data_IF_792094316889
#
_entry.id   IF_792094316889
#
_cell.length_a   1.000
_cell.length_b   1.000
_cell.length_c   1.000
_cell.angle_alpha   90.00
_cell.angle_beta   90.00
_cell.angle_gamma   90.00
#
_symmetry.space_group_name_H-M   'P 1'
#
loop_
_entity.id
_entity.type
_entity.pdbx_description
1 polymer ?
#
# COMPACT_ATOMS: atom_id res chain seq x y z
N UNK A 1 -2.76 14.31 4.76
CA UNK A 1 -1.64 14.65 5.62
C UNK A 1 -2.05 14.00 6.81
N UNK A 2 -2.63 14.09 8.41
CA UNK A 2 -2.31 13.26 9.23
C UNK A 2 -2.46 11.59 9.00
N UNK A 3 -2.93 10.92 8.56
CA UNK A 3 -4.05 9.90 8.27
C UNK A 3 -2.82 8.87 7.42
N UNK A 4 -2.46 9.49 6.05
CA UNK A 4 -0.98 9.26 6.01
C UNK A 4 0.22 9.01 6.34
N UNK A 5 0.67 10.33 7.08
CA UNK A 5 1.17 10.55 8.29
C UNK A 5 1.57 9.08 9.14
N UNK A 6 0.23 9.38 9.71
CA UNK A 6 0.21 8.10 10.29
C UNK A 6 0.54 6.41 9.82
N UNK A 7 0.21 6.02 8.97
CA UNK A 7 0.83 5.25 8.22
C UNK A 7 2.12 4.86 7.60
N UNK A 8 2.40 6.13 7.55
CA UNK A 8 3.72 6.36 7.34
C UNK A 8 4.42 5.93 8.73
N UNK A 9 4.22 6.43 9.40
CA UNK A 9 4.91 6.19 10.63
C UNK A 9 4.27 4.77 11.25
N UNK A 10 4.01 4.33 11.17
CA UNK A 10 3.57 2.93 11.29
C UNK A 10 4.63 1.83 10.60
N UNK A 11 4.56 2.18 8.87
CA UNK A 11 5.25 1.21 8.31
C UNK A 11 6.83 1.39 8.61
N UNK A 12 7.34 2.30 8.77
CA UNK A 12 8.96 3.34 9.71
C UNK A 12 8.79 2.44 10.90
N UNK A 13 8.11 2.42 11.58
CA UNK A 13 8.14 1.47 13.07
C UNK A 13 8.06 0.07 12.66
N UNK A 14 7.49 -0.49 11.66
CA UNK A 14 7.48 -1.77 11.17
C UNK A 14 8.48 -1.98 10.50
N UNK A 15 9.29 -1.57 9.86
CA UNK A 15 10.45 -1.41 8.93
C UNK A 15 11.36 -1.44 9.92
N UNK A 16 12.30 -0.83 10.88
CA UNK A 16 12.74 -0.56 11.94
C UNK A 16 12.58 -2.28 12.94
N UNK A 17 11.15 -2.35 13.17
CA UNK A 17 11.12 -3.68 14.41
C UNK A 17 11.40 -4.94 13.79
N UNK A 18 11.78 -4.94 12.13
CA UNK A 18 12.01 -6.33 10.92
C UNK A 18 13.10 -5.78 10.45
N UNK A 19 13.99 -5.25 10.99
CA UNK A 19 15.40 -4.49 10.42
C UNK A 19 14.76 -4.53 8.98
N UNK A 20 13.95 -4.15 8.03
CA UNK A 20 13.71 -4.09 6.90
C UNK A 20 13.66 -2.85 5.87
N UNK A 21 14.14 -2.79 5.00
CA UNK A 21 13.56 -2.06 4.00
C UNK A 21 12.55 -1.01 4.24
N UNK A 22 12.91 0.49 4.41
CA UNK A 22 11.75 1.17 4.83
C UNK A 22 10.63 2.06 3.79
N UNK A 23 10.93 1.29 2.59
CA UNK A 23 10.32 1.91 1.49
C UNK A 23 8.55 1.94 1.30
N UNK A 24 7.88 0.78 1.89
CA UNK A 24 6.67 0.51 2.40
C UNK A 24 5.96 2.16 3.07
N UNK A 25 6.96 3.13 3.57
CA UNK A 25 6.44 4.24 3.94
C UNK A 25 6.28 5.19 2.73
N UNK A 26 6.65 5.20 1.65
CA UNK A 26 7.50 6.54 0.27
C UNK A 26 5.98 7.26 0.15
N UNK A 27 5.10 5.87 -0.37
CA UNK A 27 3.33 6.19 -0.54
C UNK A 27 3.09 6.82 -0.27
N UNK A 28 3.29 6.74 1.29
CA UNK A 28 2.01 7.39 2.55
C UNK A 28 3.12 9.10 2.66
N UNK A 29 3.86 9.02 2.96
CA UNK A 29 4.92 10.07 2.80
C UNK A 29 4.61 11.18 1.63
N UNK A 30 4.45 10.33 0.42
CA UNK A 30 4.59 11.42 -1.14
C UNK A 30 2.84 12.13 -0.69
N UNK A 31 2.02 10.87 -0.51
CA UNK A 31 0.51 11.16 -0.16
C UNK A 31 0.44 12.44 0.68
N UNK A 32 1.21 12.34 2.28
CA UNK A 32 1.19 13.17 3.11
C UNK A 32 1.35 14.56 2.48
N UNK A 33 2.40 14.88 1.80
CA UNK A 33 3.27 16.00 1.27
C UNK A 33 1.79 16.80 0.09
N UNK A 34 1.66 15.48 -0.85
CA UNK A 34 0.73 16.02 -1.53
C UNK A 34 -0.38 16.42 -1.14
N UNK A 35 -1.17 16.13 -0.26
CA UNK A 35 -2.34 16.69 0.87
C UNK A 35 -1.89 18.18 1.43
N UNK A 36 -0.51 17.89 1.46
CA UNK A 36 -0.39 19.82 2.18
C UNK A 36 0.00 20.82 1.30
N UNK A 37 0.46 20.02 0.09
CA UNK A 37 0.21 21.11 -0.93
C UNK A 37 -1.44 21.42 -1.34
N UNK A 38 -2.40 20.43 -1.75
CA UNK A 38 -3.35 20.50 -1.13
C UNK A 38 -4.25 21.74 -0.32
N UNK A 39 -3.77 21.46 0.80
CA UNK A 39 -4.00 22.37 2.08
C UNK A 39 -3.72 23.85 1.85
N UNK A 40 -2.37 23.79 1.55
CA UNK A 40 -1.51 25.09 1.03
C UNK A 40 -2.13 25.71 0.09
N UNK A 41 -3.13 25.32 -1.00
CA UNK A 41 -3.92 25.99 -2.17
C UNK A 41 -4.85 26.13 -1.63
N UNK A 42 -5.94 25.56 -0.93
CA UNK A 42 -7.16 25.81 -0.34
C UNK A 42 -6.80 27.76 0.44
N UNK A 43 -6.20 27.36 1.55
CA UNK A 43 -5.33 28.44 2.50
C UNK A 43 -5.64 29.55 1.61
N UNK A 44 -4.51 29.93 0.56
CA UNK A 44 -4.71 30.76 -0.55
C UNK A 44 -5.65 31.11 -1.29
N UNK A 45 -6.84 30.53 -1.31
CA UNK A 45 -7.64 30.16 -2.45
C UNK A 45 -8.85 31.22 -1.85
N UNK A 46 -8.47 32.28 -0.79
CA UNK A 46 -9.19 33.46 -0.55
C UNK A 46 -11.46 32.86 0.18
N UNK A 47 -10.60 31.52 0.55
CA UNK A 47 -11.90 31.15 1.83
C UNK A 47 -12.41 32.14 2.52
N UNK A 48 -11.48 33.42 3.30
CA UNK A 48 -11.27 34.26 4.32
C UNK A 48 -12.28 35.50 4.09
N UNK A 49 -12.72 35.78 2.95
CA UNK A 49 -13.64 36.79 2.55
C UNK A 49 -14.84 37.37 3.29
N UNK A 50 -15.56 36.22 3.97
CA UNK A 50 -16.79 35.84 4.22
C UNK A 50 -16.45 35.66 5.60
N UNK A 51 -15.11 35.28 6.33
CA UNK A 51 -15.20 34.21 7.56
C UNK A 51 -14.58 35.14 8.84
N UNK A 52 -15.17 35.04 9.86
CA UNK A 52 -14.90 35.63 11.36
C UNK A 52 -12.96 35.70 11.24
N UNK A 53 -12.74 36.82 11.31
CA UNK A 53 -11.20 37.02 12.01
C UNK A 53 -10.50 36.31 13.35
N UNK A 54 -12.09 35.72 14.26
CA UNK A 54 -11.44 35.19 15.24
C UNK A 54 -11.41 33.38 15.23
N UNK A 55 -12.38 33.50 14.01
CA UNK A 55 -12.50 31.57 13.59
C UNK A 55 -10.91 31.69 12.71
N UNK A 56 -10.48 32.16 12.10
CA UNK A 56 -9.23 32.54 10.78
C UNK A 56 -7.97 32.46 11.64
N UNK A 57 -7.89 32.42 12.93
CA UNK A 57 -6.31 32.17 13.78
C UNK A 57 -6.95 30.81 14.48
N UNK A 58 -7.57 30.12 14.43
CA UNK A 58 -7.53 28.51 15.28
C UNK A 58 -7.31 27.80 13.75
N UNK A 59 -8.11 27.84 12.82
CA UNK A 59 -7.92 27.61 11.77
C UNK A 59 -6.67 27.35 10.66
N UNK A 60 -5.53 28.43 11.29
CA UNK A 60 -4.50 28.89 10.51
C UNK A 60 -3.46 27.88 11.87
N UNK A 61 -4.04 27.75 12.78
CA UNK A 61 -3.10 27.32 14.03
C UNK A 61 -3.23 25.73 13.54
N UNK A 62 -4.14 25.27 13.39
CA UNK A 62 -4.34 23.73 13.00
C UNK A 62 -3.59 23.36 11.51
N UNK A 63 -4.01 24.60 10.85
CA UNK A 63 -3.25 23.84 9.35
C UNK A 63 -1.48 24.11 9.95
N UNK A 64 -1.20 24.65 10.39
CA UNK A 64 0.16 25.17 10.71
C UNK A 64 1.06 23.67 11.24
N UNK A 65 -0.01 23.31 12.67
CA UNK A 65 0.40 22.16 13.69
C UNK A 65 -0.11 20.71 12.31
N UNK A 66 -0.43 20.77 11.08
CA UNK A 66 -1.15 19.68 10.38
C UNK A 66 0.40 19.71 9.25
N UNK A 67 0.86 20.74 9.05
CA UNK A 67 1.96 20.97 8.49
C UNK A 67 3.28 20.32 8.76
N UNK A 68 3.54 20.66 10.00
CA UNK A 68 4.69 20.48 11.03
C UNK A 68 4.64 18.89 11.29
N UNK A 69 3.61 18.21 11.51
CA UNK A 69 3.21 16.75 11.54
C UNK A 69 4.02 16.18 10.42
N UNK A 70 3.64 16.44 9.12
CA UNK A 70 4.16 15.97 7.84
C UNK A 70 5.75 16.61 7.90
N UNK A 71 6.10 17.59 8.01
CA UNK A 71 7.49 17.38 7.89
C UNK A 71 8.25 16.99 8.84
N UNK A 72 7.48 16.51 10.25
CA UNK A 72 8.30 15.72 11.63
C UNK A 72 8.61 13.88 10.75
N UNK A 73 7.13 13.80 9.93
CA UNK A 73 7.16 12.30 9.68
C UNK A 73 8.44 12.25 8.31
N UNK A 74 8.19 13.66 7.46
CA UNK A 74 9.87 13.53 6.55
C UNK A 74 11.01 13.24 7.49
N UNK A 75 11.30 13.82 8.43
CA UNK A 75 12.70 14.20 8.80
C UNK A 75 12.68 12.38 10.01
N UNK A 76 11.59 11.58 10.29
CA UNK A 76 11.53 10.80 10.68
C UNK A 76 11.93 9.77 9.77
N UNK A 77 11.49 9.68 8.33
CA UNK A 77 11.48 8.99 7.98
C UNK A 77 13.16 8.70 7.26
N UNK A 78 13.76 9.99 6.75
CA UNK A 78 15.65 10.53 6.63
C UNK A 78 15.83 9.53 7.74
N UNK A 79 15.88 9.62 9.17
CA UNK A 79 16.51 9.52 10.23
C UNK A 79 16.50 7.56 9.68
N UNK A 80 15.66 7.36 9.25
CA UNK A 80 15.16 5.74 9.23
C UNK A 80 15.56 5.08 8.54
N UNK A 81 15.89 5.85 7.19
CA UNK A 81 16.57 5.48 5.91
C UNK A 81 18.46 5.75 6.03
N UNK A 82 18.51 6.63 7.25
CA UNK A 82 20.08 6.80 7.16
C UNK A 82 20.18 5.43 8.41
N UNK A 83 19.47 5.23 9.08
CA UNK A 83 19.47 4.00 10.37
C UNK A 83 20.03 2.98 9.59
N UNK A 84 18.84 2.53 8.45
CA UNK A 84 18.99 1.62 7.57
C UNK A 84 20.30 1.18 6.92
N UNK A 85 20.76 2.33 6.35
CA UNK A 85 22.19 2.16 5.56
C UNK A 85 23.10 1.80 6.82
N UNK A 86 23.25 2.44 7.93
CA UNK A 86 24.13 2.40 9.01
C UNK A 86 24.16 0.55 9.47
N UNK A 87 22.71 0.17 9.61
CA UNK A 87 22.68 -1.31 9.63
C UNK A 87 22.24 -2.55 8.87
N UNK A 88 22.74 -1.53 7.65
CA UNK A 88 22.19 -2.92 6.77
C UNK A 88 21.05 -3.97 6.59
N UNK A 89 19.75 -2.71 6.96
CA UNK A 89 18.21 -3.64 6.59
C UNK A 89 18.40 -4.00 5.46
N UNK A 90 17.45 -5.46 5.54
CA UNK A 90 17.65 -5.97 4.19
C UNK A 90 16.09 -6.16 3.69
N UNK A 91 16.44 -5.55 2.36
CA UNK A 91 14.82 -5.69 1.39
C UNK A 91 14.21 -7.11 1.41
N UNK A 92 12.97 -7.17 1.79
CA UNK A 92 12.29 -8.28 1.39
C UNK A 92 12.23 -8.22 0.03
N UNK A 93 12.42 -9.41 -0.52
CA UNK A 93 11.92 -10.16 -1.70
C UNK A 93 10.23 -9.75 -1.75
N UNK A 94 9.97 -9.19 -2.97
CA UNK A 94 8.51 -9.93 -3.24
C UNK A 94 8.50 -10.82 -4.15
N UNK A 95 7.52 -11.95 -3.35
CA UNK A 95 8.08 -13.37 -3.51
C UNK A 95 7.24 -13.63 -5.01
N UNK A 96 7.59 -13.51 -5.67
CA UNK A 96 7.53 -13.51 -7.29
C UNK A 96 7.95 -15.30 -7.44
N UNK A 97 6.83 -16.09 -7.50
CA UNK A 97 6.85 -17.46 -7.00
C UNK A 97 7.30 -18.08 -8.65
N UNK A 98 8.62 -18.91 -8.24
CA UNK A 98 9.28 -19.27 -9.87
C UNK A 98 8.39 -19.60 -10.95
N UNK A 99 8.01 -18.90 -11.77
CA UNK A 99 7.36 -20.04 -12.78
C UNK A 99 8.50 -20.21 -13.62
N UNK A 100 8.22 -21.98 -13.32
CA UNK A 100 9.04 -23.58 -13.62
C UNK A 100 9.48 -23.64 -15.04
N UNK A 101 10.62 -23.45 -15.16
CA UNK A 101 11.11 -22.33 -16.61
C UNK A 101 12.38 -23.71 -16.78
N UNK A 102 11.72 -25.22 -17.56
CA UNK A 102 11.48 -26.16 -18.03
C UNK A 102 12.79 -25.82 -19.03
N UNK A 103 14.01 -25.52 -19.04
CA UNK A 103 15.26 -25.94 -20.07
C UNK A 103 15.10 -27.08 -20.81
N UNK A 104 14.42 -27.31 -21.88
CA UNK A 104 14.37 -28.81 -22.52
C UNK A 104 16.05 -29.09 -22.63
N UNK A 105 16.61 -30.37 -22.06
CA UNK A 105 17.56 -30.71 -23.02
C UNK A 105 17.59 -30.83 -24.36
N UNK A 106 18.43 -31.11 -25.25
CA UNK A 106 18.86 -31.36 -26.49
C UNK A 106 18.86 -32.89 -26.99
N UNK A 107 18.05 -33.44 -27.63
CA UNK A 107 17.99 -34.51 -28.12
C UNK A 107 18.99 -35.01 -28.53
N UNK A 108 19.86 -36.20 -29.27
CA UNK A 108 20.19 -37.46 -30.01
C UNK A 108 20.57 -38.48 -28.92
N UNK A 109 20.26 -39.97 -29.52
CA UNK A 109 20.47 -41.27 -29.92
C UNK A 109 21.18 -41.80 -28.81
N UNK A 110 20.08 -43.17 -28.61
CA UNK A 110 20.93 -44.66 -28.21
C UNK A 110 20.57 -45.19 -27.02
N UNK A 111 19.60 -46.12 -26.73
CA UNK A 111 19.66 -46.90 -25.43
C UNK A 111 18.38 -46.98 -24.85
N UNK A 112 17.86 -48.52 -25.21
CA UNK A 112 16.78 -49.40 -24.59
C UNK A 112 17.35 -49.69 -23.26
N UNK A 113 16.15 -50.37 -22.41
CA UNK A 113 14.38 -49.64 -21.99
C UNK A 113 14.10 -50.03 -20.82
N UNK A 114 12.51 -49.25 -20.60
CA UNK A 114 11.49 -50.13 -19.52
C UNK A 114 11.24 -49.20 -18.57
N UNK A 115 10.47 -49.81 -18.42
CA UNK A 115 8.60 -49.69 -16.97
C UNK A 115 9.15 -48.67 -16.16
N UNK A 116 7.63 -48.40 -15.34
CA UNK A 116 6.64 -48.70 -15.65
C UNK A 116 5.96 -47.63 -15.17
N UNK A 117 4.12 -47.27 -16.24
CA UNK A 117 3.42 -46.24 -15.00
C UNK A 117 2.45 -46.99 -14.02
N UNK A 118 2.69 -46.31 -13.01
CA UNK A 118 1.53 -46.57 -11.98
C UNK A 118 0.71 -45.67 -11.94
N UNK A 119 -0.21 -45.84 -12.15
CA UNK A 119 -1.52 -44.76 -11.91
C UNK A 119 -2.27 -44.84 -10.03
N UNK A 120 -2.27 -44.35 -9.27
CA UNK A 120 -2.87 -44.68 -8.34
C UNK A 120 -4.63 -43.66 -8.37
N UNK A 121 -5.40 -44.23 -8.76
CA UNK A 121 -6.38 -43.74 -8.92
C UNK A 121 -7.13 -44.56 -7.17
N UNK A 122 -7.68 -43.52 -6.08
CA UNK A 122 -8.42 -44.12 -4.68
C UNK A 122 -9.14 -43.44 -5.07
N UNK A 123 -10.55 -43.67 -5.47
CA UNK A 123 -11.90 -43.57 -5.67
C UNK A 123 -12.93 -44.34 -4.56
N UNK A 124 -14.36 -43.41 -4.24
CA UNK A 124 -15.25 -43.86 -3.78
C UNK A 124 -14.90 -43.57 -2.21
N UNK A 125 -16.01 -42.32 -1.57
CA UNK A 125 -17.70 -42.89 -1.16
C UNK A 125 -17.62 -41.87 -0.67
N UNK A 126 -19.10 -41.85 -1.38
CA UNK A 126 -20.51 -40.98 -0.78
C UNK A 126 -20.60 -39.69 -0.63
N UNK A 127 -21.80 -38.92 -1.29
CA UNK A 127 -22.35 -37.63 -0.73
C UNK A 127 -24.05 -38.57 0.02
N UNK A 128 -24.87 -37.73 0.30
CA UNK A 128 -25.80 -36.68 0.32
C UNK A 128 -25.87 -35.11 0.47
N UNK A 129 -26.65 -34.77 -0.26
CA UNK A 129 -26.92 -33.23 1.07
C UNK A 129 -28.18 -33.16 1.64
N UNK A 130 -28.50 -31.98 1.86
CA UNK A 130 -29.45 -31.67 2.33
C UNK A 130 -29.99 -30.23 2.84
N UNK A 131 -30.77 -29.63 2.60
CA UNK A 131 -31.25 -28.23 2.27
C UNK A 131 -32.91 -28.08 3.35
N UNK A 132 -33.61 -26.87 3.35
CA UNK A 132 -33.70 -25.34 2.84
C UNK A 132 -33.19 -24.37 3.39
N UNK A 133 -34.31 -22.74 3.82
CA UNK A 133 -33.58 -21.77 4.28
C UNK A 133 -34.08 -21.32 5.53
N UNK A 134 -34.41 -20.22 6.46
CA UNK A 134 -34.57 -19.12 7.07
C UNK A 134 -34.69 -18.29 6.82
N UNK A 135 -36.01 -16.92 6.83
CA UNK A 135 -35.54 -15.64 6.25
C UNK A 135 -35.06 -14.32 7.04
N UNK A 136 -34.89 -13.83 6.89
CA UNK A 136 -33.95 -12.21 7.22
C UNK A 136 -33.84 -10.80 6.40
N UNK A 137 -35.55 -10.31 6.43
CA UNK A 137 -35.60 -9.16 5.97
C UNK A 137 -35.13 -8.01 6.81
N UNK A 138 -34.06 -6.93 5.96
CA UNK A 138 -33.75 -5.29 5.87
C UNK A 138 -33.11 -4.71 5.16
N UNK A 139 -33.35 -3.95 4.90
CA UNK A 139 -33.66 -3.19 2.88
C UNK A 139 -33.79 -1.54 3.67
N UNK A 140 -32.65 -1.17 3.42
CA UNK A 140 -32.25 0.56 3.28
C UNK A 140 -31.23 0.57 2.07
N UNK A 141 -32.27 1.48 1.09
CA UNK A 141 -31.69 2.26 0.02
C UNK A 141 -30.51 3.79 0.56
N UNK A 142 -29.46 4.05 -0.21
CA UNK A 142 -28.92 4.58 0.19
C UNK A 142 -27.04 5.32 -0.41
N UNK A 143 -26.71 4.82 -1.30
CA UNK A 143 -25.17 4.69 -1.96
C UNK A 143 -25.05 5.63 -2.57
N UNK A 144 -24.55 6.76 -2.21
CA UNK A 144 -24.34 8.16 -2.77
C UNK A 144 -22.98 8.58 -2.50
N UNK A 145 -22.10 7.62 -4.18
CA UNK A 145 -20.68 8.02 -3.55
C UNK A 145 -20.32 9.44 -4.02
N UNK A 146 -19.30 9.57 -2.98
CA UNK A 146 -18.37 10.91 -3.01
C UNK A 146 -18.05 11.06 -4.06
N UNK A 147 -18.17 11.74 -5.08
CA UNK A 147 -17.27 12.00 -6.65
C UNK A 147 -15.52 11.80 -6.20
N UNK A 148 -14.93 11.13 -6.89
CA UNK A 148 -13.05 11.32 -6.42
C UNK A 148 -13.10 11.97 -7.56
N UNK A 149 -12.62 13.64 -7.36
CA UNK A 149 -11.66 14.35 -7.22
C UNK A 149 -10.37 14.35 -6.85
N UNK A 150 -10.09 13.19 -8.06
CA UNK A 150 -8.91 12.84 -8.26
C UNK A 150 -7.63 13.77 -8.79
N UNK A 151 -7.21 14.71 -7.58
CA UNK A 151 -6.52 15.33 -8.12
C UNK A 151 -5.42 15.03 -7.91
N UNK A 152 -4.82 14.13 -8.76
CA UNK A 152 -2.92 13.44 -9.06
C UNK A 152 -1.97 14.24 -8.85
N UNK A 153 -1.11 14.04 -7.71
CA UNK A 153 0.40 15.08 -7.58
C UNK A 153 1.18 13.61 -9.19
N UNK A 154 1.15 13.64 -9.62
CA UNK A 154 1.70 12.85 -10.48
C UNK A 154 3.30 12.54 -9.90
N UNK A 155 3.42 11.69 -9.77
CA UNK A 155 4.86 11.35 -9.28
C UNK A 155 5.24 10.63 -10.54
N UNK A 156 5.76 11.63 -11.27
CA UNK A 156 6.70 10.78 -12.29
C UNK A 156 8.08 10.47 -12.63
N UNK A 157 8.37 9.39 -12.39
CA UNK A 157 9.26 8.53 -12.20
C UNK A 157 10.21 8.31 -13.24
N UNK A 158 11.22 9.16 -14.09
CA UNK A 158 11.92 9.05 -14.91
C UNK A 158 13.04 7.88 -14.75
N UNK A 159 12.77 6.63 -14.88
CA UNK A 159 13.75 5.83 -14.73
C UNK A 159 14.70 5.84 -16.21
N UNK A 160 15.75 6.52 -16.07
CA UNK A 160 16.50 6.77 -17.28
C UNK A 160 17.36 4.98 -17.36
N UNK A 161 17.38 4.85 -18.30
CA UNK A 161 18.47 3.68 -19.93
C UNK A 161 18.96 4.13 -20.83
#
# INVERSE_FOLDING_TARGET
MSMESGKALKELAMAIKKMTHPSSADSHIENSKCATKNLNSLLKSGIWDDTDLLAVVPLATVASLLIEVVKCTEKISESVYELASMVNFWTPEATVLPEKSELGPSDDMVGCPGHVVITVNDDESSTPANNIPENGLINTSGTMAPSRHNLECNVNIYILH
#
